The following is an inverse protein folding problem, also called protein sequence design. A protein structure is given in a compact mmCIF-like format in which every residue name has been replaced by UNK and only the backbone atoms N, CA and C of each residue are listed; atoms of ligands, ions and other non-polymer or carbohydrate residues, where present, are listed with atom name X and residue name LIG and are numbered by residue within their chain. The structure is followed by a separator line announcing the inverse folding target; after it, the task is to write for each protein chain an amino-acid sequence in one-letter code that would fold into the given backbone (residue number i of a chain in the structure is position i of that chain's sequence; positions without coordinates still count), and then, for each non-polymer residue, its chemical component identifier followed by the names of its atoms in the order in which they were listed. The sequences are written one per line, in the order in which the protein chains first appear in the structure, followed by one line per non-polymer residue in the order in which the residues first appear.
data_IF_113749407860
#
_entry.id   IF_113749407860
#
_cell.length_a   1.000
_cell.length_b   1.000
_cell.length_c   1.000
_cell.angle_alpha   90.00
_cell.angle_beta   90.00
_cell.angle_gamma   90.00
#
_symmetry.space_group_name_H-M   'P 1'
#
loop_
_entity.id
_entity.type
_entity.pdbx_description
1 polymer ?
#
# COMPACT_ATOMS: atom_id res chain seq x y z
N UNK A 1 14.18 8.15 26.88
CA UNK A 1 14.52 9.08 25.41
C UNK A 1 13.80 8.34 24.53
N UNK A 2 12.89 9.52 23.66
CA UNK A 2 11.79 9.24 23.11
C UNK A 2 12.07 10.11 21.84
N UNK A 3 12.43 9.94 21.34
CA UNK A 3 12.50 10.41 19.72
C UNK A 3 11.12 10.97 19.05
N UNK A 4 10.53 11.91 19.49
CA UNK A 4 9.27 12.00 18.46
C UNK A 4 10.05 12.94 17.21
N UNK A 5 10.36 11.85 16.18
CA UNK A 5 10.70 12.10 14.82
C UNK A 5 9.10 13.26 14.42
N UNK A 6 9.07 14.21 14.67
CA UNK A 6 7.79 15.17 14.01
C UNK A 6 8.60 14.96 12.66
N UNK A 7 8.28 14.71 11.80
CA UNK A 7 8.25 14.45 10.38
C UNK A 7 7.25 15.79 10.20
N UNK A 8 8.38 17.10 9.50
CA UNK A 8 7.64 18.58 8.81
C UNK A 8 6.39 17.70 8.22
N UNK A 9 5.49 18.57 7.78
CA UNK A 9 4.16 18.61 6.98
C UNK A 9 4.86 19.91 5.63
N UNK A 10 4.72 19.20 4.92
CA UNK A 10 5.00 19.66 3.70
C UNK A 10 3.73 20.19 2.89
N UNK A 11 2.85 21.51 3.28
CA UNK A 11 1.82 21.92 2.29
C UNK A 11 2.52 21.89 1.15
N UNK A 12 1.94 21.59 0.24
CA UNK A 12 1.82 21.48 -1.17
C UNK A 12 1.96 20.73 -2.41
N UNK A 13 1.84 19.24 -2.34
CA UNK A 13 1.23 18.06 -2.61
C UNK A 13 0.08 17.58 -2.41
N UNK A 14 -0.97 17.99 -2.39
CA UNK A 14 -2.45 17.39 -2.35
C UNK A 14 -2.18 15.73 -2.32
N UNK A 15 -1.73 15.13 -0.97
CA UNK A 15 -1.52 14.07 -0.81
C UNK A 15 -3.17 13.31 -0.92
N UNK A 16 -3.48 13.05 -2.40
CA UNK A 16 -5.04 11.91 -2.24
C UNK A 16 -5.33 10.91 -0.88
N UNK A 17 -6.33 10.99 -0.51
CA UNK A 17 -7.35 10.68 0.83
C UNK A 17 -6.90 9.21 0.47
N UNK A 18 -6.10 8.13 1.40
CA UNK A 18 -6.08 6.52 1.29
C UNK A 18 -7.61 5.76 0.48
N UNK A 19 -9.17 6.42 0.70
CA UNK A 19 -9.88 6.49 0.24
C UNK A 19 -10.33 6.47 -1.02
N UNK A 20 -9.23 7.80 -2.05
CA UNK A 20 -9.82 8.29 -2.73
C UNK A 20 -8.31 7.70 -4.25
N UNK A 21 -8.51 6.60 -3.39
CA UNK A 21 -7.05 6.15 -3.76
C UNK A 21 -7.19 4.30 -4.62
N UNK A 22 -7.21 4.37 -5.80
CA UNK A 22 -7.58 3.04 -6.19
C UNK A 22 -6.24 2.37 -6.79
N UNK A 23 -5.99 1.26 -5.95
CA UNK A 23 -5.25 0.03 -6.31
C UNK A 23 -5.56 -0.67 -7.20
N UNK A 24 -4.43 -1.16 -7.96
CA UNK A 24 -4.38 -1.91 -9.09
C UNK A 24 -3.78 -2.99 -9.01
N UNK A 25 -4.59 -4.14 -8.75
CA UNK A 25 -3.68 -5.73 -8.70
C UNK A 25 -4.29 -6.81 -9.39
N UNK A 26 -2.95 -6.70 -9.90
CA UNK A 26 -3.47 -8.48 -11.39
C UNK A 26 -3.44 -9.86 -10.61
N UNK A 27 -4.00 -10.07 -11.04
CA UNK A 27 -4.32 -11.37 -10.06
C UNK A 27 -4.48 -12.31 -11.81
N UNK A 28 -4.52 -13.78 -11.52
CA UNK A 28 -4.28 -14.83 -12.86
C UNK A 28 -5.48 -14.75 -13.65
N UNK A 29 -6.89 -14.05 -13.02
CA UNK A 29 -7.66 -14.34 -13.96
C UNK A 29 -8.65 -13.04 -13.85
N UNK A 30 -7.67 -12.01 -14.34
CA UNK A 30 -8.31 -10.53 -14.17
C UNK A 30 -7.66 -9.14 -13.56
N UNK A 31 -7.82 -7.90 -13.18
CA UNK A 31 -7.45 -7.49 -12.55
C UNK A 31 -8.43 -7.01 -11.25
N UNK A 32 -7.90 -7.05 -10.34
CA UNK A 32 -8.84 -5.99 -8.97
C UNK A 32 -8.33 -4.94 -8.94
N UNK A 33 -9.56 -4.01 -8.51
CA UNK A 33 -9.27 -2.75 -7.93
C UNK A 33 -10.33 -2.53 -6.30
N UNK A 34 -9.12 -1.93 -5.84
CA UNK A 34 -9.63 -1.73 -4.31
C UNK A 34 -9.10 -0.64 -4.03
N UNK A 35 -9.72 -0.05 -2.55
CA UNK A 35 -8.88 1.50 -1.77
C UNK A 35 -7.59 0.84 -1.49
N UNK A 36 -6.74 2.07 -0.65
CA UNK A 36 -5.84 1.39 0.38
C UNK A 36 -6.03 1.15 1.01
N UNK A 37 -7.30 1.51 2.33
CA UNK A 37 -8.11 0.86 3.37
C UNK A 37 -8.33 -0.34 3.13
N UNK A 38 -9.28 -0.88 2.33
CA UNK A 38 -9.64 -2.62 1.81
C UNK A 38 -8.26 -3.12 1.84
N UNK A 39 -7.38 -2.44 0.88
CA UNK A 39 -6.29 -3.42 0.92
C UNK A 39 -4.97 -3.84 2.27
N UNK A 40 -5.41 -2.78 2.80
CA UNK A 40 -4.72 -2.90 4.27
C UNK A 40 -5.81 -3.53 4.98
N UNK A 41 -6.89 -3.81 5.11
CA UNK A 41 -7.47 -4.47 5.80
C UNK A 41 -7.52 -5.98 5.60
N UNK A 42 -7.16 -6.18 3.90
CA UNK A 42 -7.56 -7.96 3.39
C UNK A 42 -6.00 -8.33 3.23
N UNK A 43 -4.96 -7.26 2.48
CA UNK A 43 -3.54 -7.54 2.55
C UNK A 43 -3.92 -9.07 1.01
N UNK A 44 -2.70 -9.11 1.10
CA UNK A 44 -2.73 -10.47 -0.07
C UNK A 44 -3.29 -11.83 0.07
N UNK A 45 -4.27 -11.89 1.54
CA UNK A 45 -4.71 -13.18 1.80
C UNK A 45 -3.89 -14.32 1.79
N UNK A 46 -4.51 -15.50 1.26
CA UNK A 46 -3.84 -16.76 1.32
C UNK A 46 -2.45 -16.60 -0.22
N UNK A 47 -2.66 -15.62 -1.10
CA UNK A 47 -1.66 -15.69 -2.33
C UNK A 47 -0.68 -14.35 -2.32
N UNK A 48 0.22 -15.11 -1.13
CA UNK A 48 1.29 -14.53 -1.17
C UNK A 48 2.69 -13.29 -1.87
N UNK A 49 2.18 -13.62 -3.51
CA UNK A 49 2.68 -13.12 -4.37
C UNK A 49 1.38 -12.04 -4.92
N UNK A 50 0.91 -11.69 -4.55
CA UNK A 50 -0.01 -10.49 -5.15
C UNK A 50 0.15 -9.13 -4.51
N UNK A 51 0.69 -8.22 -5.62
CA UNK A 51 0.96 -7.41 -5.29
C UNK A 51 0.15 -5.93 -5.84
N UNK A 52 0.19 -4.85 -5.57
CA UNK A 52 -0.55 -3.32 -6.34
C UNK A 52 0.47 -3.12 -7.44
N UNK A 53 0.14 -2.94 -8.41
CA UNK A 53 0.93 -2.49 -9.79
C UNK A 53 1.38 -1.62 -10.01
N UNK A 54 -0.09 -0.57 -9.95
CA UNK A 54 -0.22 0.65 -10.06
C UNK A 54 -1.62 1.20 -9.39
N UNK A 55 -1.24 2.65 -9.49
CA UNK A 55 -2.85 3.19 -8.55
C UNK A 55 -2.66 4.44 -9.11
N UNK A 56 -4.28 5.02 -9.11
CA UNK A 56 -5.00 6.24 -9.63
C UNK A 56 -5.67 6.59 -8.79
N UNK A 57 -6.03 7.74 -8.93
CA UNK A 57 -7.05 9.01 -8.18
C UNK A 57 -8.47 8.41 -8.38
N UNK A 58 -9.50 7.58 -7.67
CA UNK A 58 -10.56 7.40 -8.12
C UNK A 58 -11.43 8.62 -9.17
N UNK A 59 -11.63 9.78 -8.63
CA UNK A 59 -12.48 10.92 -9.35
C UNK A 59 -11.60 11.03 -10.63
N UNK A 60 -10.65 11.59 -10.73
CA UNK A 60 -9.91 11.58 -11.44
C UNK A 60 -9.58 10.60 -13.12
N UNK A 61 -9.43 9.73 -12.32
CA UNK A 61 -8.23 8.83 -12.83
C UNK A 61 -7.17 8.79 -13.04
N UNK A 62 -6.29 9.98 -13.01
CA UNK A 62 -5.14 10.01 -12.94
C UNK A 62 -4.29 9.33 -12.34
N UNK A 63 -3.56 8.68 -13.01
CA UNK A 63 -2.18 7.66 -12.59
C UNK A 63 -1.35 8.64 -11.19
N UNK A 64 -1.53 7.43 -10.11
CA UNK A 64 -0.58 7.93 -8.95
C UNK A 64 0.30 7.26 -8.82
N UNK A 65 1.47 7.53 -8.27
CA UNK A 65 2.70 6.84 -7.48
C UNK A 65 2.21 5.69 -6.88
N UNK A 66 2.70 4.59 -6.64
CA UNK A 66 2.47 3.49 -5.77
C UNK A 66 3.12 4.05 -4.37
N UNK A 67 4.17 5.07 -4.24
CA UNK A 67 4.72 5.61 -2.86
C UNK A 67 2.96 6.16 -2.35
N UNK A 68 2.22 6.38 -2.76
CA UNK A 68 1.10 6.63 -2.06
C UNK A 68 0.99 5.75 -0.60
N UNK A 69 0.85 4.48 -1.90
CA UNK A 69 0.60 2.81 -0.35
C UNK A 69 1.98 2.70 0.65
N UNK A 70 2.11 2.76 1.49
CA UNK A 70 2.87 3.02 2.80
C UNK A 70 3.80 1.51 2.43
N UNK A 71 5.19 1.87 2.67
CA UNK A 71 5.66 0.36 2.05
C UNK A 71 5.62 -0.83 2.33
N UNK A 72 5.28 -1.05 3.99
CA UNK A 72 4.73 -2.32 4.43
C UNK A 72 4.19 -2.79 4.05
N UNK A 73 3.33 -2.01 3.30
CA UNK A 73 1.60 -2.60 3.08
C UNK A 73 1.65 -2.79 1.18
N UNK A 74 3.07 -2.62 0.67
CA UNK A 74 3.25 -2.91 -1.00
C UNK A 74 3.15 -4.26 -1.21
N UNK A 75 3.48 -5.65 -0.19
CA UNK A 75 4.10 -6.74 -0.55
C UNK A 75 4.79 -7.27 -1.84
N UNK A 76 5.75 -6.21 -1.95
CA UNK A 76 7.01 -6.08 -2.66
C UNK A 76 8.19 -7.03 -2.35
N UNK A 77 8.63 -7.55 -3.15
CA UNK A 77 10.19 -8.02 -2.52
C UNK A 77 10.79 -7.89 -1.41
N UNK A 78 10.78 -6.55 -1.51
CA UNK A 78 11.60 -5.58 -0.37
C UNK A 78 10.91 -5.45 0.61
N UNK A 79 9.35 -5.25 0.55
CA UNK A 79 8.73 -4.84 2.29
C UNK A 79 8.33 -6.56 2.60
N UNK A 80 8.48 -7.41 1.95
CA UNK A 80 8.48 -9.12 2.40
C UNK A 80 9.63 -8.99 3.04
N UNK A 81 10.81 -8.91 2.48
CA UNK A 81 12.29 -8.96 3.09
C UNK A 81 12.39 -7.89 4.60
N UNK A 82 11.92 -7.07 4.23
CA UNK A 82 12.27 -5.74 5.69
C UNK A 82 10.91 -6.94 6.51
N UNK A 83 10.04 -6.87 6.14
CA UNK A 83 9.22 -7.86 7.19
C UNK A 83 9.70 -9.07 7.83
N UNK A 84 10.47 -10.29 6.94
CA UNK A 84 11.32 -11.12 7.23
C UNK A 84 12.51 -10.66 8.50
N UNK A 85 13.08 -9.82 7.84
CA UNK A 85 14.45 -9.04 9.18
C UNK A 85 13.98 -8.73 9.62
N UNK A 86 12.32 -8.01 10.50
CA UNK A 86 11.88 -7.71 11.54
C UNK A 86 11.95 -5.86 11.65
N UNK A 87 12.12 -5.30 10.56
CA UNK A 87 12.22 -4.06 10.45
C UNK A 87 10.58 -3.72 10.29
N UNK A 88 9.97 -4.82 9.62
CA UNK A 88 8.73 -4.19 9.88
C UNK A 88 7.67 -5.46 10.53
N UNK A 89 6.72 -4.55 11.29
CA UNK A 89 5.89 -6.30 11.94
C UNK A 89 5.10 -6.43 10.71
N UNK A 90 4.75 -8.06 10.19
CA UNK A 90 4.00 -8.83 9.26
C UNK A 90 2.43 -7.56 9.39
N UNK A 91 2.54 -7.48 8.73
CA UNK A 91 0.97 -6.27 9.07
C UNK A 91 -0.47 -7.43 8.29
N UNK A 92 -0.27 -8.10 7.89
CA UNK A 92 -1.31 -9.26 6.66
C UNK A 92 -2.16 -10.24 8.87
N UNK A 93 -3.05 -10.37 8.47
CA UNK A 93 -3.39 -11.73 9.32
C UNK A 93 -3.17 -12.78 9.05
N UNK A 94 -2.61 -13.41 9.72
CA UNK A 94 -2.21 -15.05 9.41
C UNK A 94 -2.95 -15.63 9.58
N UNK A 95 -3.71 -16.19 8.37
CA UNK A 95 -5.68 -16.85 8.49
C UNK A 95 -4.48 -18.67 8.36
#
# INVERSE_FOLDING_TARGET
MRVFLDVEHESGMDRPRPEDVILIVPHNWGTLEMTIPEWIARGPGLRPGIQPVAARHARTGKPLPLRVLPLRYRNTWFSRWLIRVGVFSDPWPKL
#
